data_IF_829300657989
#
_entry.id   IF_829300657989
#
_cell.length_a   1.000
_cell.length_b   1.000
_cell.length_c   1.000
_cell.angle_alpha   90.00
_cell.angle_beta   90.00
_cell.angle_gamma   90.00
#
_symmetry.space_group_name_H-M   'P 1'
#
loop_
_entity.id
_entity.type
_entity.pdbx_description
1 polymer ?
#
# COMPACT_ATOMS: atom_id res chain seq x y z
N UNK A 1 -8.94 -2.52 12.63
CA UNK A 1 -8.04 -3.49 12.82
C UNK A 1 -6.83 -3.00 12.29
N UNK A 2 -5.36 -4.29 12.72
CA UNK A 2 -4.35 -3.58 12.15
C UNK A 2 -4.05 -3.92 10.48
N UNK A 3 -3.27 -3.33 10.15
CA UNK A 3 -3.25 -3.87 8.75
C UNK A 3 -2.06 -4.60 8.55
N UNK A 4 -2.28 -5.73 7.45
CA UNK A 4 -1.15 -6.61 7.46
C UNK A 4 0.43 -5.80 6.84
N UNK A 5 1.66 -6.53 7.46
CA UNK A 5 3.00 -6.67 7.02
C UNK A 5 3.30 -7.48 5.94
N UNK A 6 3.24 -7.44 4.80
CA UNK A 6 3.55 -8.44 4.09
C UNK A 6 4.86 -8.48 3.73
N UNK A 7 5.39 -9.87 3.39
CA UNK A 7 6.74 -10.21 3.27
C UNK A 7 6.75 -10.85 2.47
N UNK A 8 7.97 -10.75 1.65
CA UNK A 8 8.42 -10.98 0.07
C UNK A 8 7.63 -12.72 0.17
N UNK A 9 8.04 -13.75 1.10
CA UNK A 9 7.23 -14.59 0.75
C UNK A 9 5.52 -14.59 0.72
N UNK A 10 4.73 -13.67 1.47
CA UNK A 10 3.58 -13.70 0.85
C UNK A 10 3.02 -13.04 0.12
N UNK A 11 3.73 -12.28 -0.80
CA UNK A 11 3.58 -11.27 -2.17
C UNK A 11 2.78 -11.85 -2.66
N UNK A 12 2.93 -12.89 -3.56
CA UNK A 12 1.52 -13.23 -4.31
C UNK A 12 0.42 -13.90 -4.32
N UNK A 13 0.70 -14.46 -2.70
CA UNK A 13 -1.12 -14.92 -2.07
C UNK A 13 -1.55 -13.49 -1.74
N UNK A 14 -0.96 -12.75 -0.88
CA UNK A 14 -1.49 -11.25 -0.19
C UNK A 14 -1.88 -10.38 -1.61
N UNK A 15 -1.00 -10.13 -2.60
CA UNK A 15 -0.90 -8.74 -3.25
C UNK A 15 -1.43 -9.71 -4.80
N UNK A 16 -0.82 -9.99 -5.54
CA UNK A 16 -1.39 -10.66 -7.03
C UNK A 16 -1.96 -11.25 -6.82
N UNK A 17 -2.50 -12.25 -6.55
CA UNK A 17 -3.68 -13.26 -6.43
C UNK A 17 -5.17 -12.87 -5.79
N UNK A 18 -4.87 -10.99 -5.28
CA UNK A 18 -6.03 -11.16 -4.63
C UNK A 18 -6.94 -10.89 -5.29
N UNK A 19 -8.69 -11.29 -4.73
CA UNK A 19 -9.43 -10.76 -5.59
C UNK A 19 -10.20 -9.02 -5.97
N UNK A 20 -9.68 -8.70 -4.88
CA UNK A 20 -10.02 -7.31 -4.73
C UNK A 20 -8.48 -6.22 -4.72
N UNK A 21 -9.17 -4.98 -5.43
CA UNK A 21 -7.86 -4.02 -5.28
C UNK A 21 -6.98 -3.84 -4.00
N UNK A 22 -5.50 -3.79 -4.40
CA UNK A 22 -4.77 -3.87 -2.80
C UNK A 22 -4.11 -2.50 -2.92
N UNK A 23 -4.15 -1.93 -2.22
CA UNK A 23 -2.94 -0.95 -1.84
C UNK A 23 -1.81 -1.60 -0.98
N UNK A 24 -0.46 -1.42 -1.69
CA UNK A 24 0.30 -1.61 -0.76
C UNK A 24 1.11 -0.04 -0.50
N UNK A 25 1.80 0.05 1.27
CA UNK A 25 2.20 1.07 1.57
C UNK A 25 3.73 0.74 1.60
N UNK A 26 4.02 1.22 0.39
CA UNK A 26 5.51 1.28 0.83
C UNK A 26 6.69 2.28 2.21
N UNK A 27 7.32 1.19 3.06
CA UNK A 27 7.49 2.10 4.21
C UNK A 27 9.33 1.79 4.78
N UNK A 28 9.47 2.56 5.14
CA UNK A 28 10.66 2.85 6.34
C UNK A 28 10.64 2.78 7.50
N UNK A 29 11.48 2.60 8.86
CA UNK A 29 11.42 2.97 10.14
C UNK A 29 11.45 4.68 10.36
N UNK A 30 12.74 4.56 9.38
CA UNK A 30 13.28 6.16 9.67
C UNK A 30 12.50 7.41 8.48
N UNK A 31 11.51 7.02 8.07
CA UNK A 31 11.14 7.82 6.95
C UNK A 31 9.60 8.23 8.08
N UNK A 32 9.62 10.00 8.21
CA UNK A 32 8.86 10.41 8.72
C UNK A 32 7.15 10.60 7.81
N UNK A 33 7.16 11.51 6.90
CA UNK A 33 6.04 11.47 6.39
C UNK A 33 5.74 9.63 5.74
N UNK A 34 6.04 8.72 5.96
CA UNK A 34 5.26 7.36 6.20
C UNK A 34 4.89 7.07 7.14
N UNK A 35 4.96 7.65 8.22
CA UNK A 35 4.42 7.73 9.53
C UNK A 35 2.89 8.14 9.76
N UNK A 36 2.80 9.48 8.81
CA UNK A 36 1.48 10.05 8.67
C UNK A 36 0.53 9.35 7.62
N UNK A 37 1.10 8.87 6.63
CA UNK A 37 0.19 7.78 5.83
C UNK A 37 -0.08 7.02 6.56
N UNK A 38 0.69 6.44 7.34
CA UNK A 38 0.26 4.95 7.87
C UNK A 38 -0.39 5.15 9.08
N UNK A 39 -0.74 6.14 9.85
CA UNK A 39 -1.72 6.52 10.56
C UNK A 39 -3.43 6.79 9.63
N UNK A 40 -3.15 7.20 8.70
CA UNK A 40 -4.16 7.86 7.56
C UNK A 40 -5.15 7.02 7.27
N UNK A 41 -4.47 5.61 7.00
CA UNK A 41 -4.59 4.35 6.02
C UNK A 41 -5.05 3.16 7.62
N UNK A 42 -4.78 3.06 8.67
CA UNK A 42 -5.25 2.94 9.71
C UNK A 42 -6.62 3.23 9.86
N UNK A 43 -6.65 4.87 10.25
CA UNK A 43 -7.97 5.69 10.10
C UNK A 43 -9.28 5.02 9.40
N UNK A 44 -9.15 5.03 8.22
CA UNK A 44 -9.90 4.68 6.90
C UNK A 44 -10.06 2.83 6.80
N UNK A 45 -9.38 2.24 6.98
CA UNK A 45 -9.02 0.73 6.46
C UNK A 45 -10.69 0.47 6.57
N UNK A 46 -11.17 0.26 7.77
CA UNK A 46 -12.72 -0.33 7.68
C UNK A 46 -13.59 0.14 7.36
N UNK A 47 -13.34 1.22 6.54
CA UNK A 47 -14.40 1.94 5.81
C UNK A 47 -14.23 1.00 4.15
N UNK A 48 -13.24 0.49 4.03
CA UNK A 48 -12.95 0.07 2.60
C UNK A 48 -12.69 -1.69 2.64
N UNK A 49 -13.15 -2.06 4.09
CA UNK A 49 -13.40 -4.00 3.90
C UNK A 49 -14.01 -4.28 3.41
N UNK A 50 -13.68 -5.66 2.38
CA UNK A 50 -13.93 -6.23 1.32
C UNK A 50 -13.78 -5.27 0.01
N UNK A 51 -13.39 -3.83 -0.10
CA UNK A 51 -13.64 -3.34 -1.51
C UNK A 51 -12.11 -3.41 -1.98
N UNK A 52 -11.16 -2.99 -1.36
CA UNK A 52 -10.00 -2.27 -1.05
C UNK A 52 -9.09 -3.27 0.19
N UNK A 53 -7.72 -3.83 -0.55
CA UNK A 53 -7.53 -4.77 0.55
C UNK A 53 -6.37 -3.64 1.09
N UNK A 54 -5.72 -3.19 1.67
CA UNK A 54 -4.68 -2.22 2.80
C UNK A 54 -3.64 -3.03 3.31
N UNK A 55 -2.54 -3.12 2.72
CA UNK A 55 -0.97 -3.75 3.02
C UNK A 55 -0.29 -2.69 3.18
N UNK A 56 1.10 -3.47 4.24
CA UNK A 56 2.24 -2.22 4.45
C UNK A 56 3.40 -3.31 4.19
N UNK A 57 4.43 -2.93 3.05
CA UNK A 57 5.47 -3.56 3.28
C UNK A 57 6.48 -2.84 3.51
N UNK A 58 7.81 -3.22 4.24
CA UNK A 58 8.73 -2.36 4.60
C UNK A 58 9.73 -2.61 3.71
N UNK A 59 9.88 -1.54 3.20
CA UNK A 59 10.82 -1.57 1.98
C UNK A 59 12.50 -2.09 2.40
N UNK A 60 12.71 -1.90 3.59
CA UNK A 60 14.43 -2.02 4.37
C UNK A 60 14.25 -3.38 4.58
N UNK A 61 13.47 -4.30 4.88
CA UNK A 61 13.22 -5.59 5.12
C UNK A 61 13.17 -6.53 4.19
N UNK A 62 11.87 -6.04 2.98
CA UNK A 62 11.68 -6.86 2.00
C UNK A 62 12.27 -5.99 0.77
N UNK A 63 13.44 -6.51 0.74
CA UNK A 63 14.34 -5.53 -0.20
C UNK A 63 13.99 -6.19 -1.91
N UNK A 64 13.78 -7.45 -1.87
CA UNK A 64 13.26 -8.16 -3.23
C UNK A 64 12.49 -7.48 -3.94
N UNK A 65 10.87 -7.42 -3.11
CA UNK A 65 10.13 -6.87 -3.53
C UNK A 65 10.32 -5.04 -3.81
N UNK A 66 10.64 -4.21 -2.81
CA UNK A 66 11.28 -3.10 -3.03
C UNK A 66 11.84 -3.01 -4.47
N UNK A 67 13.04 -3.62 -4.70
CA UNK A 67 13.88 -3.71 -5.53
C UNK A 67 12.59 -4.09 -7.06
N UNK A 68 12.45 -4.88 -7.15
CA UNK A 68 11.22 -5.15 -8.24
C UNK A 68 10.64 -4.93 -8.70
N UNK A 69 10.29 -3.75 -7.77
CA UNK A 69 8.99 -2.45 -8.10
C UNK A 69 9.79 -0.89 -8.16
N UNK A 70 10.72 -1.38 -8.34
CA UNK A 70 11.65 0.11 -8.31
C UNK A 70 11.71 1.01 -7.32
N UNK A 71 11.04 0.80 -6.42
CA UNK A 71 11.18 1.55 -4.96
C UNK A 71 12.04 2.41 -4.53
N UNK A 72 12.26 3.81 -5.08
CA UNK A 72 13.61 5.06 -4.55
C UNK A 72 13.21 5.62 -3.89
N UNK A 73 11.79 6.28 -3.53
CA UNK A 73 11.68 6.90 -2.44
C UNK A 73 10.46 6.93 -1.46
N UNK A 74 10.48 7.09 -0.59
CA UNK A 74 9.38 6.50 0.35
C UNK A 74 8.58 7.65 0.88
N UNK A 75 7.25 8.26 1.27
CA UNK A 75 6.46 6.85 1.12
C UNK A 75 5.88 6.63 -0.44
N UNK A 76 5.80 5.34 -0.70
CA UNK A 76 5.80 4.88 -2.05
C UNK A 76 3.96 4.26 -2.30
N UNK A 77 2.90 4.70 -2.59
CA UNK A 77 1.64 3.73 -2.83
C UNK A 77 1.55 3.21 -4.35
N UNK A 78 1.24 2.22 -4.14
CA UNK A 78 0.72 1.19 -5.48
C UNK A 78 -0.42 0.67 -5.14
N UNK A 79 -1.06 0.83 -6.08
CA UNK A 79 -3.02 -0.03 -6.36
C UNK A 79 -2.22 -1.12 -7.02
N UNK A 80 -2.63 -2.41 -6.51
CA UNK A 80 -2.66 -3.39 -7.82
C UNK A 80 -4.52 -4.00 -7.77
N UNK A 81 -4.45 -4.15 -9.31
CA UNK A 81 -5.96 -4.91 -9.49
C UNK A 81 -5.58 -6.09 -10.53
N UNK A 82 -6.01 -7.61 -10.15
CA UNK A 82 -5.23 -8.45 -10.72
C UNK A 82 -4.35 -9.06 -11.10
N UNK A 83 -3.20 -8.35 -9.90
CA UNK A 83 -1.63 -8.54 -10.16
C UNK A 83 -1.03 -7.51 -11.10
N UNK A 84 -2.05 -6.63 -11.35
CA UNK A 84 -1.35 -5.54 -11.85
C UNK A 84 -1.13 -3.82 -11.22
N UNK A 85 0.04 -3.43 -11.87
CA UNK A 85 0.07 -2.20 -11.55
C UNK A 85 -1.46 -0.77 -11.84
N UNK A 86 -2.37 -0.12 -11.26
CA UNK A 86 -3.38 0.61 -11.70
C UNK A 86 -2.98 1.72 -11.29
N UNK A 87 -2.27 2.42 -10.34
CA UNK A 87 -1.59 3.24 -9.22
C UNK A 87 -0.86 3.23 -8.69
N UNK A 88 0.34 4.50 -9.32
CA UNK A 88 1.64 4.96 -8.43
C UNK A 88 1.93 6.21 -7.75
N UNK A 89 1.68 6.35 -6.87
CA UNK A 89 1.46 7.73 -6.23
C UNK A 89 3.29 7.42 -5.40
N UNK A 90 4.46 8.50 -5.78
CA UNK A 90 5.57 8.49 -5.03
C UNK A 90 5.73 9.65 -4.15
N UNK A 91 6.07 9.84 -2.65
CA UNK A 91 6.13 11.15 -2.05
C UNK A 91 4.77 10.89 -0.96
N UNK A 92 4.69 12.18 -0.25
CA UNK A 92 3.74 12.33 0.91
C UNK A 92 2.43 12.93 0.09
N UNK A 93 1.28 12.27 0.15
CA UNK A 93 0.19 12.82 -0.15
C UNK A 93 -0.63 13.22 1.48
N UNK A 94 -1.75 14.53 1.17
CA UNK A 94 -3.02 14.53 2.10
C UNK A 94 -3.99 13.29 2.12
N UNK A 95 -4.91 13.55 3.33
CA UNK A 95 -5.65 12.35 3.36
C UNK A 95 -6.79 12.24 2.23
N UNK A 96 -7.03 13.93 1.80
CA UNK A 96 -8.15 13.70 0.79
C UNK A 96 -7.54 13.56 -0.48
N UNK A 97 -6.25 13.54 -0.74
CA UNK A 97 -6.05 13.04 -2.01
C UNK A 97 -5.90 11.31 -1.51
N UNK A 98 -5.23 11.02 -1.15
CA UNK A 98 -5.30 9.46 -0.44
C UNK A 98 -6.89 8.68 -0.79
N UNK A 99 -7.82 9.28 0.05
CA UNK A 99 -8.67 8.58 -0.46
C UNK A 99 -9.74 8.93 -1.25
N UNK A 100 -9.40 10.30 -1.97
CA UNK A 100 -9.94 10.02 -3.77
C UNK A 100 -9.38 9.14 -4.49
N UNK A 101 -8.39 8.88 -4.63
CA UNK A 101 -7.52 7.60 -4.99
C UNK A 101 -8.00 6.51 -4.70
N UNK A 102 -7.91 5.83 -3.39
CA UNK A 102 -8.82 4.49 -2.64
C UNK A 102 -10.20 5.00 -3.42
N UNK A 103 -10.81 5.56 -3.45
CA UNK A 103 -12.49 5.88 -3.31
C UNK A 103 -12.30 5.34 -5.19
N UNK A 104 -11.53 5.50 -6.39
CA UNK A 104 -11.37 5.31 -7.65
C UNK A 104 -11.49 3.53 -7.83
N UNK A 105 -11.52 3.36 -6.53
CA UNK A 105 -11.13 1.53 -7.05
C UNK A 105 -12.04 0.49 -6.28
N UNK A 106 -12.73 1.70 -5.19
CA UNK A 106 -14.01 0.39 -4.18
C UNK A 106 -15.04 1.06 -4.70
N UNK A 107 -14.96 0.48 -5.76
CA UNK A 107 -16.34 0.04 -6.22
C UNK A 107 -17.05 -1.36 -6.39
#
# INVERSE_FOLDING_TARGET
MAIKHVTTGEWDSDVINSDIPVLVDFWATWCVPCKMIGKVLEQVEGKYEGKVKFVKLNADEEQEIATKYQIRALPTIIIFRNGEIVEKVVGAMSKGKLLKLVDKYAK
#
